data_IF_432735243693
#
_entry.id   IF_432735243693
#
_cell.length_a   1.000
_cell.length_b   1.000
_cell.length_c   1.000
_cell.angle_alpha   90.00
_cell.angle_beta   90.00
_cell.angle_gamma   90.00
#
_symmetry.space_group_name_H-M   'P 1'
#
loop_
_entity.id
_entity.type
_entity.pdbx_description
1 polymer ?
#
# COMPACT_ATOMS: atom_id res chain seq x y z
N UNK A 1 1.41 13.29 -10.03
CA UNK A 1 0.26 12.78 -8.56
C UNK A 1 1.05 13.55 -7.57
N UNK A 2 -0.24 13.82 -6.91
CA UNK A 2 -0.68 14.48 -5.61
C UNK A 2 0.33 13.56 -4.47
N UNK A 3 1.33 14.30 -3.58
CA UNK A 3 1.33 12.79 -2.90
C UNK A 3 0.28 12.35 -1.83
N UNK A 4 0.01 11.11 -1.86
CA UNK A 4 -0.93 10.71 -0.88
C UNK A 4 -0.61 10.20 0.35
N UNK A 5 -1.20 10.64 1.25
CA UNK A 5 -0.79 9.99 2.78
C UNK A 5 -2.08 8.89 3.15
N UNK A 6 -1.34 7.77 3.76
CA UNK A 6 -2.08 6.83 3.81
C UNK A 6 -1.48 6.01 5.51
N UNK A 7 -2.38 5.23 6.06
CA UNK A 7 -1.81 4.50 7.37
C UNK A 7 -1.41 3.38 7.15
N UNK A 8 -0.32 2.93 7.76
CA UNK A 8 0.34 1.82 7.60
C UNK A 8 0.34 0.85 8.51
N UNK A 9 -0.31 0.19 8.99
CA UNK A 9 -0.30 -1.29 10.37
C UNK A 9 0.78 -2.07 10.04
N UNK A 10 1.41 -2.35 10.71
CA UNK A 10 2.96 -3.20 10.95
C UNK A 10 2.35 -4.53 11.62
N UNK A 11 2.59 -5.21 11.02
CA UNK A 11 2.51 -6.84 11.65
C UNK A 11 3.60 -7.49 11.80
N UNK A 12 4.10 -7.85 12.61
CA UNK A 12 5.47 -9.23 12.82
C UNK A 12 4.87 -10.39 12.76
N UNK A 13 5.45 -11.48 12.06
CA UNK A 13 5.13 -13.22 12.21
C UNK A 13 6.27 -13.76 11.76
N UNK A 14 6.76 -14.48 13.26
CA UNK A 14 8.01 -14.67 12.98
C UNK A 14 9.06 -14.25 12.95
N UNK A 15 9.91 -14.56 11.90
CA UNK A 15 11.22 -13.53 11.50
C UNK A 15 10.52 -12.29 9.96
N UNK A 16 9.35 -12.19 10.02
CA UNK A 16 8.74 -11.47 8.90
C UNK A 16 8.32 -10.24 9.40
N UNK A 17 8.55 -9.19 8.92
CA UNK A 17 7.48 -7.80 9.11
C UNK A 17 6.38 -7.80 7.82
N UNK A 18 5.51 -7.54 7.88
CA UNK A 18 4.07 -7.19 7.09
C UNK A 18 3.49 -5.94 7.63
N UNK A 19 3.64 -5.14 6.19
CA UNK A 19 3.20 -3.84 6.39
C UNK A 19 1.96 -3.63 5.00
N UNK A 20 0.94 -2.85 5.90
CA UNK A 20 -0.53 -3.34 5.43
C UNK A 20 -1.24 -1.84 5.11
N UNK A 21 -1.72 -1.48 4.11
CA UNK A 21 -2.47 -0.01 3.85
C UNK A 21 -4.01 -0.39 3.55
N UNK A 22 -4.55 -0.33 4.89
CA UNK A 22 -6.42 -0.97 4.59
C UNK A 22 -7.19 -0.21 3.88
N UNK A 23 -6.73 0.88 3.56
CA UNK A 23 -7.35 1.63 2.93
C UNK A 23 -7.51 1.48 1.03
N UNK A 24 -6.63 0.62 0.82
CA UNK A 24 -6.20 0.32 -0.74
C UNK A 24 -6.08 -1.13 -0.16
N UNK A 25 -6.53 -1.66 0.46
CA UNK A 25 -6.18 -3.67 0.43
C UNK A 25 -5.00 -3.88 0.23
N UNK A 26 -4.11 -3.20 0.29
CA UNK A 26 -3.02 -4.00 -0.14
C UNK A 26 -2.06 -3.94 0.96
N UNK A 27 -0.69 -5.12 0.75
CA UNK A 27 -0.06 -5.44 1.76
C UNK A 27 1.55 -5.69 0.83
N UNK A 28 2.65 -5.68 1.85
CA UNK A 28 3.84 -6.47 1.41
C UNK A 28 4.20 -6.73 2.42
N UNK A 29 6.05 -7.73 2.37
CA UNK A 29 6.20 -8.29 3.68
C UNK A 29 7.98 -7.58 3.07
N UNK A 30 8.76 -7.69 4.30
CA UNK A 30 10.36 -7.71 4.32
C UNK A 30 10.35 -8.60 5.77
N UNK A 31 11.93 -8.15 5.53
CA UNK A 31 12.74 -9.15 6.99
C UNK A 31 13.09 -8.11 7.99
N UNK A 32 12.76 -6.75 7.81
CA UNK A 32 13.11 -5.06 8.81
C UNK A 32 11.53 -4.28 8.38
N UNK A 33 11.49 -3.58 9.27
CA UNK A 33 9.98 -2.62 8.80
C UNK A 33 10.80 -1.69 8.22
N UNK A 34 11.44 -1.41 7.81
CA UNK A 34 12.24 -0.30 6.92
C UNK A 34 11.84 -0.66 5.69
N UNK A 35 12.26 -2.44 5.44
CA UNK A 35 11.92 -2.94 3.51
C UNK A 35 10.54 -3.54 3.98
N UNK A 36 9.82 -3.55 4.42
CA UNK A 36 8.30 -3.84 4.68
C UNK A 36 7.45 -2.77 3.81
N UNK A 37 8.11 -1.52 4.44
CA UNK A 37 7.65 -0.47 4.67
C UNK A 37 7.65 0.23 3.11
N UNK A 38 9.57 0.03 2.38
CA UNK A 38 9.71 -0.14 0.89
C UNK A 38 8.82 -0.62 0.34
N UNK A 39 9.05 -2.04 0.62
CA UNK A 39 8.37 -3.06 -0.02
C UNK A 39 6.57 -2.35 -0.28
N UNK A 40 6.05 -1.71 0.33
CA UNK A 40 4.63 -1.75 0.76
C UNK A 40 4.36 0.07 -0.17
N UNK A 41 5.28 1.00 -0.19
CA UNK A 41 5.19 1.84 -1.26
C UNK A 41 5.54 1.66 -2.47
N UNK A 42 6.05 0.70 -2.93
CA UNK A 42 6.34 0.27 -4.48
C UNK A 42 4.98 -0.29 -4.75
N UNK A 43 4.38 -1.24 -3.72
CA UNK A 43 3.35 -2.31 -4.23
C UNK A 43 1.92 -0.84 -4.20
N UNK A 44 1.90 0.37 -3.64
CA UNK A 44 0.84 1.00 -3.24
C UNK A 44 0.68 2.14 -4.63
N UNK A 45 2.18 1.94 -5.15
CA UNK A 45 2.45 2.78 -6.48
C UNK A 45 2.06 2.30 -8.04
N UNK A 46 2.08 0.75 -7.64
CA UNK A 46 1.61 -0.32 -8.55
C UNK A 46 0.36 -0.38 -9.05
N UNK A 47 -0.17 -0.06 -7.45
CA UNK A 47 -1.78 -0.19 -7.30
C UNK A 47 -2.28 0.75 -8.32
N UNK A 48 -1.68 1.93 -8.01
CA UNK A 48 -2.42 3.31 -8.47
C UNK A 48 -1.83 3.59 -10.02
N UNK A 49 -0.73 3.32 -10.49
CA UNK A 49 -0.88 3.38 -11.66
C UNK A 49 -1.85 2.44 -12.41
N UNK A 50 -2.07 1.12 -11.91
CA UNK A 50 -2.91 0.11 -12.87
C UNK A 50 -4.06 0.22 -12.80
N UNK A 51 -4.85 1.09 -11.48
CA UNK A 51 -6.08 1.80 -11.80
C UNK A 51 -6.16 2.91 -12.15
N UNK A 52 -4.92 3.77 -12.37
CA UNK A 52 -5.03 4.94 -13.94
C UNK A 52 -5.45 4.74 -14.66
N UNK A 53 -4.60 3.51 -15.77
CA UNK A 53 -4.41 2.75 -16.81
C UNK A 53 -6.19 2.21 -17.07
N UNK A 54 -6.61 1.37 -15.87
CA UNK A 54 -8.12 1.06 -16.05
C UNK A 54 -8.90 2.43 -15.87
N UNK A 55 -8.79 3.50 -15.75
CA UNK A 55 -9.91 4.33 -15.50
C UNK A 55 -10.71 4.23 -13.92
N UNK A 56 -10.13 3.61 -13.63
CA UNK A 56 -10.82 3.05 -11.74
C UNK A 56 -10.48 3.74 -10.20
N UNK A 57 -9.45 4.72 -10.85
CA UNK A 57 -8.43 5.30 -9.76
C UNK A 57 -9.21 6.19 -8.95
N UNK A 58 -10.42 7.22 -9.08
CA UNK A 58 -10.68 8.02 -9.20
C UNK A 58 -12.13 7.29 -8.41
N UNK A 59 -12.98 6.59 -8.75
CA UNK A 59 -13.39 5.19 -7.74
C UNK A 59 -13.13 4.57 -6.34
N UNK A 60 -11.88 4.23 -6.83
CA UNK A 60 -11.21 3.52 -5.82
C UNK A 60 -10.89 4.51 -4.51
N UNK A 61 -10.50 5.52 -5.11
CA UNK A 61 -9.96 6.67 -4.03
C UNK A 61 -11.25 7.21 -3.39
N UNK A 62 -12.37 7.27 -4.09
CA UNK A 62 -13.64 7.62 -3.31
C UNK A 62 -14.47 6.85 -2.29
N UNK A 63 -14.25 5.36 -2.37
CA UNK A 63 -14.54 4.94 -1.63
C UNK A 63 -13.78 4.71 -0.56
N UNK A 64 -12.82 5.06 -0.05
CA UNK A 64 -12.17 5.45 1.02
C UNK A 64 -12.29 6.26 2.05
N UNK A 65 -13.60 7.21 1.75
CA UNK A 65 -13.79 7.99 2.84
C UNK A 65 -14.40 7.67 4.28
#
# INVERSE_FOLDING_TARGET
>A
MNPIEYDIIIFKENKTFIAYCPELDVSSCGENIEQAKENLKTTVRLFLEEAEKMGTLEEILAKTG
#
